data_IF_939785426053
#
_entry.id   IF_939785426053
#
_cell.length_a   1.000
_cell.length_b   1.000
_cell.length_c   1.000
_cell.angle_alpha   90.00
_cell.angle_beta   90.00
_cell.angle_gamma   90.00
#
_symmetry.space_group_name_H-M   'P 1'
#
loop_
_entity.id
_entity.type
_entity.pdbx_description
1 polymer ?
#
# COMPACT_ATOMS: atom_id res chain seq x y z
N UNK A 1 -9.65 17.60 -12.01
CA UNK A 1 -9.12 16.33 -11.95
C UNK A 1 -8.13 17.02 -10.48
N UNK A 2 -8.33 16.41 -9.14
CA UNK A 2 -7.03 17.02 -8.30
C UNK A 2 -6.30 15.69 -8.31
N UNK A 3 -4.75 16.36 -8.82
CA UNK A 3 -3.53 15.84 -8.62
C UNK A 3 -3.83 15.01 -7.35
N UNK A 4 -3.53 13.35 -7.35
CA UNK A 4 -2.67 12.85 -6.25
C UNK A 4 -1.74 12.66 -6.21
N UNK A 5 -1.09 12.59 -5.58
CA UNK A 5 1.11 12.71 -5.56
C UNK A 5 0.75 11.55 -5.01
N UNK A 6 1.74 10.54 -5.34
CA UNK A 6 1.78 9.27 -5.20
C UNK A 6 2.93 8.53 -4.78
N UNK A 7 3.49 8.84 -3.50
CA UNK A 7 4.76 8.52 -3.63
C UNK A 7 5.50 6.57 -3.03
N UNK A 8 5.97 6.21 -3.82
CA UNK A 8 5.70 4.30 -4.16
C UNK A 8 6.79 4.26 -3.11
N UNK A 9 6.92 3.49 -1.92
CA UNK A 9 8.51 3.17 -1.27
C UNK A 9 8.70 1.65 -1.96
N UNK A 10 9.49 1.11 -2.30
CA UNK A 10 9.48 -0.51 -2.43
C UNK A 10 11.05 -0.68 -1.99
N UNK A 11 11.33 -2.04 -1.96
CA UNK A 11 12.31 -2.57 -2.07
C UNK A 11 12.96 -3.12 -2.82
N UNK A 12 14.61 -3.26 -2.10
CA UNK A 12 15.87 -4.39 -3.04
C UNK A 12 15.70 -5.48 -1.79
N UNK A 13 16.73 -6.07 -2.18
CA UNK A 13 17.34 -7.97 -1.33
C UNK A 13 16.79 -8.56 -0.31
N UNK A 14 16.58 -7.63 0.93
CA UNK A 14 16.95 -7.88 2.29
C UNK A 14 15.56 -7.22 2.62
N UNK A 15 15.08 -8.07 3.31
CA UNK A 15 13.92 -7.30 4.91
C UNK A 15 14.91 -6.30 5.84
N UNK A 16 13.67 -5.52 6.50
CA UNK A 16 14.30 -5.03 7.60
C UNK A 16 14.99 -3.55 7.29
N UNK A 17 14.88 -3.01 6.19
CA UNK A 17 16.00 -1.79 6.12
C UNK A 17 15.38 -0.89 6.20
N UNK A 18 14.26 -0.91 6.77
CA UNK A 18 13.80 0.74 7.33
C UNK A 18 13.06 1.26 6.34
N UNK A 19 12.06 0.62 5.47
CA UNK A 19 10.84 0.80 4.62
C UNK A 19 10.16 1.52 5.18
N UNK A 20 9.30 1.18 6.18
CA UNK A 20 8.35 1.82 6.77
C UNK A 20 8.95 3.02 7.83
N UNK A 21 9.74 2.85 8.27
CA UNK A 21 10.44 4.29 8.95
C UNK A 21 10.66 5.15 7.59
N UNK A 22 11.43 4.92 6.53
CA UNK A 22 11.49 6.09 5.46
C UNK A 22 10.35 6.01 4.92
N UNK A 23 9.16 5.54 4.97
CA UNK A 23 7.90 6.08 4.34
C UNK A 23 7.37 6.80 5.45
N UNK A 24 7.56 6.34 6.69
CA UNK A 24 6.26 7.43 7.52
C UNK A 24 7.10 8.82 7.62
N UNK A 25 8.58 9.04 7.81
CA UNK A 25 9.33 10.23 7.67
C UNK A 25 9.21 11.33 6.68
N UNK A 26 9.18 10.28 5.53
CA UNK A 26 8.42 11.23 4.20
C UNK A 26 7.07 11.80 4.28
N UNK A 27 6.35 11.16 5.18
CA UNK A 27 5.15 11.91 5.29
C UNK A 27 4.97 13.24 6.13
N UNK A 28 6.28 12.92 7.82
CA UNK A 28 6.39 13.56 8.60
C UNK A 28 6.90 15.04 7.98
N UNK A 29 8.31 14.34 7.34
CA UNK A 29 9.05 15.72 6.06
C UNK A 29 7.89 17.09 5.68
N UNK A 30 7.17 16.09 4.92
CA UNK A 30 6.14 16.70 4.00
C UNK A 30 4.88 17.58 4.92
N UNK A 31 4.38 17.03 6.09
CA UNK A 31 3.39 17.93 6.96
C UNK A 31 4.57 19.37 7.60
N UNK A 32 5.31 18.78 7.51
CA UNK A 32 6.74 19.95 8.71
C UNK A 32 6.70 20.72 7.73
N UNK A 33 6.74 21.00 6.51
CA UNK A 33 7.05 21.68 4.61
C UNK A 33 5.47 22.69 4.53
N UNK A 34 4.31 22.05 4.97
CA UNK A 34 3.03 22.28 4.99
C UNK A 34 1.97 21.47 4.37
N UNK A 35 2.59 20.30 3.69
CA UNK A 35 1.54 19.47 3.08
C UNK A 35 0.61 18.95 4.30
N UNK A 36 -0.43 19.19 4.22
CA UNK A 36 -1.31 18.86 5.47
C UNK A 36 -2.18 17.76 5.69
N UNK A 37 -2.59 16.99 4.18
CA UNK A 37 -3.22 16.43 3.51
C UNK A 37 -2.65 15.07 3.36
N UNK A 38 -2.64 14.24 4.12
CA UNK A 38 -1.50 13.26 3.43
C UNK A 38 -1.92 11.81 4.17
N UNK A 39 -2.20 11.28 3.34
CA UNK A 39 -2.33 9.67 3.91
C UNK A 39 -1.52 8.57 3.45
N UNK A 40 -1.03 7.62 3.95
CA UNK A 40 -0.34 6.52 3.65
C UNK A 40 -1.04 5.35 3.81
N UNK A 41 -0.69 4.28 2.70
CA UNK A 41 -1.15 3.11 2.49
C UNK A 41 0.26 1.78 2.96
N UNK A 42 -0.43 0.11 3.10
CA UNK A 42 0.50 -0.43 3.13
C UNK A 42 0.39 -1.05 2.12
N UNK A 43 0.54 -1.99 0.87
CA UNK A 43 0.43 -3.19 0.11
C UNK A 43 1.24 -4.33 0.56
N UNK A 44 0.49 -5.43 1.18
CA UNK A 44 1.38 -6.53 1.39
C UNK A 44 1.20 -7.54 0.64
N UNK A 45 2.05 -8.17 0.23
CA UNK A 45 1.76 -9.76 -0.96
C UNK A 45 1.42 -10.50 -0.44
N UNK A 46 1.33 -10.93 0.92
CA UNK A 46 1.19 -12.09 1.30
C UNK A 46 -0.64 -12.21 0.75
N UNK A 47 -0.69 -13.95 0.98
CA UNK A 47 -2.07 -14.33 1.11
C UNK A 47 -3.42 -14.43 2.24
N UNK A 48 -2.51 -13.74 2.96
CA UNK A 48 -3.46 -13.94 3.99
C UNK A 48 -4.56 -12.63 3.83
N UNK A 49 -5.91 -12.97 4.31
CA UNK A 49 -6.66 -11.75 4.41
C UNK A 49 -6.31 -10.90 5.26
N UNK A 50 -5.76 -11.10 6.27
CA UNK A 50 -5.45 -9.70 7.33
C UNK A 50 -4.24 -10.40 7.91
N UNK A 51 -3.62 -9.50 8.68
CA UNK A 51 -2.71 -10.12 10.13
C UNK A 51 -2.73 -10.93 11.14
N UNK A 52 -4.21 -11.18 11.24
CA UNK A 52 -4.81 -11.52 12.64
C UNK A 52 -4.58 -13.23 12.83
N UNK A 53 -3.84 -13.87 11.83
CA UNK A 53 -3.98 -14.94 11.42
C UNK A 53 -2.66 -15.55 11.61
N UNK A 54 -1.51 -14.44 11.66
CA UNK A 54 0.38 -14.65 11.41
C UNK A 54 0.79 -15.15 12.64
N UNK A 55 1.80 -15.36 12.41
CA UNK A 55 2.23 -16.02 13.64
C UNK A 55 2.82 -14.61 14.36
N UNK A 56 3.07 -14.25 15.11
CA UNK A 56 4.15 -12.66 15.57
C UNK A 56 5.46 -13.67 15.90
N UNK A 57 5.67 -14.58 15.66
CA UNK A 57 7.58 -15.28 15.52
C UNK A 57 8.12 -14.92 14.01
N UNK A 58 6.83 -15.17 13.33
CA UNK A 58 7.23 -14.91 11.51
C UNK A 58 7.41 -13.40 11.16
N UNK A 59 6.16 -12.76 11.56
CA UNK A 59 5.98 -11.11 11.12
C UNK A 59 5.56 -9.85 12.08
N UNK A 60 5.76 -10.39 13.50
CA UNK A 60 5.99 -9.40 14.49
C UNK A 60 4.76 -9.56 15.07
N UNK A 61 4.51 -8.36 15.74
CA UNK A 61 2.98 -8.14 16.80
C UNK A 61 2.30 -7.75 15.69
N UNK A 62 0.79 -7.82 15.77
CA UNK A 62 -0.10 -7.63 14.82
C UNK A 62 -0.75 -6.10 15.91
N UNK A 63 -1.03 -5.08 14.58
CA UNK A 63 -1.68 -3.74 15.66
C UNK A 63 -2.98 -3.99 15.24
N UNK A 64 -3.89 -3.53 16.36
CA UNK A 64 -5.25 -3.06 15.80
C UNK A 64 -5.84 -1.35 16.11
N UNK A 65 -6.15 -1.71 14.89
CA UNK A 65 -6.70 -0.21 14.00
C UNK A 65 -7.59 0.41 15.05
N UNK A 66 -8.55 1.15 15.30
CA UNK A 66 -9.76 1.62 15.79
C UNK A 66 -10.92 1.09 15.47
N UNK A 67 -11.23 0.87 14.07
CA UNK A 67 -12.55 0.07 13.89
C UNK A 67 -12.11 -1.36 13.80
N UNK A 68 -11.20 -1.86 14.33
CA UNK A 68 -11.13 -3.04 15.30
C UNK A 68 -10.37 -4.10 14.17
N UNK A 69 -9.52 -3.30 13.10
CA UNK A 69 -8.92 -4.77 12.10
C UNK A 69 -7.67 -4.72 12.78
N UNK A 70 -7.13 -5.68 12.29
CA UNK A 70 -5.43 -6.73 12.88
C UNK A 70 -4.91 -6.15 11.63
N UNK A 71 -3.94 -5.20 11.75
CA UNK A 71 -3.20 -5.01 10.52
C UNK A 71 -1.68 -5.67 10.99
N UNK A 72 -0.73 -4.82 10.01
CA UNK A 72 0.70 -5.51 10.39
C UNK A 72 1.27 -3.93 11.30
N UNK A 73 2.05 -4.28 11.94
CA UNK A 73 2.80 -3.23 12.97
C UNK A 73 2.98 -1.73 12.25
N UNK A 74 3.63 -1.55 11.15
CA UNK A 74 3.90 -1.10 10.24
C UNK A 74 2.62 0.54 10.44
N UNK A 75 1.70 -0.37 10.22
CA UNK A 75 0.31 1.11 10.47
C UNK A 75 0.38 1.45 11.75
N UNK A 76 0.56 1.00 13.02
CA UNK A 76 0.54 1.92 14.57
C UNK A 76 2.03 2.65 14.27
N UNK A 77 3.51 2.42 13.39
CA UNK A 77 4.47 3.44 13.21
C UNK A 77 3.98 4.88 12.45
N UNK A 78 2.40 4.49 11.39
CA UNK A 78 2.62 5.37 10.37
C UNK A 78 1.39 6.37 11.53
N UNK A 79 0.65 5.94 11.76
CA UNK A 79 -0.14 6.95 13.11
C UNK A 79 0.48 7.37 13.54
N UNK A 80 1.30 7.06 14.42
CA UNK A 80 2.34 7.41 15.19
C UNK A 80 3.17 8.58 14.73
N UNK A 81 4.14 8.67 13.79
CA UNK A 81 4.80 9.44 13.13
C UNK A 81 4.35 10.70 12.22
N UNK A 82 2.71 10.26 11.76
CA UNK A 82 1.88 11.38 11.21
C UNK A 82 0.53 11.76 11.87
N UNK A 83 0.67 11.16 12.87
CA UNK A 83 -1.15 11.68 13.93
C UNK A 83 -2.16 11.81 12.91
N UNK A 84 -2.30 10.54 12.36
CA UNK A 84 -3.36 10.38 11.36
C UNK A 84 -3.97 9.10 12.10
N UNK A 85 -5.47 8.83 12.02
CA UNK A 85 -6.42 7.86 11.76
C UNK A 85 -6.64 7.05 10.90
N UNK A 86 -5.84 5.80 10.61
CA UNK A 86 -5.99 5.00 9.77
C UNK A 86 -7.52 3.86 9.92
N UNK A 87 -7.38 3.00 8.73
CA UNK A 87 -8.92 2.13 8.75
C UNK A 87 -8.23 0.97 7.64
N UNK A 88 -8.93 0.22 7.79
CA UNK A 88 -8.33 -1.69 7.23
C UNK A 88 -8.70 -0.85 5.72
N UNK A 89 -9.05 -0.01 5.00
CA UNK A 89 -8.56 0.55 3.98
C UNK A 89 -7.59 0.72 3.24
N UNK A 90 -6.38 0.96 4.43
CA UNK A 90 -5.11 1.69 4.67
C UNK A 90 -3.80 -0.07 4.42
N UNK A 91 -4.73 -0.83 4.94
CA UNK A 91 -4.04 -2.21 4.52
C UNK A 91 -4.51 -3.18 3.27
N UNK A 92 -4.01 -2.94 2.30
CA UNK A 92 -3.58 -4.08 1.44
C UNK A 92 -3.20 -4.98 1.27
N UNK A 93 -4.11 -6.49 1.28
CA UNK A 93 -3.30 -7.71 1.17
C UNK A 93 -3.38 -7.99 0.41
N UNK A 94 -2.86 -9.34 -0.66
CA UNK A 94 -2.67 -9.80 -1.74
C UNK A 94 -4.22 -11.07 -1.39
N UNK A 95 -4.06 -11.47 0.01
CA UNK A 95 -5.20 -12.07 0.18
C UNK A 95 -7.11 -11.64 -0.21
N UNK A 96 -6.86 -10.20 0.40
CA UNK A 96 -7.81 -9.75 0.89
C UNK A 96 -8.68 -9.15 -1.07
N UNK A 97 -7.30 -8.85 -1.76
CA UNK A 97 -7.75 -8.80 -3.56
C UNK A 97 -7.86 -9.98 -4.21
N UNK A 98 -7.65 -11.10 -4.03
CA UNK A 98 -7.67 -12.22 -4.40
C UNK A 98 -9.34 -13.13 -3.94
N UNK A 99 -9.62 -12.16 -2.37
CA UNK A 99 -10.78 -12.64 -2.06
C UNK A 99 -12.12 -12.01 -2.39
N UNK A 100 -12.15 -10.60 -2.76
CA UNK A 100 -13.00 -9.70 -4.05
C UNK A 100 -13.27 -10.45 -5.13
N UNK A 101 -12.02 -10.76 -5.82
CA UNK A 101 -11.95 -11.50 -7.11
C UNK A 101 -12.68 -12.43 -7.64
N UNK A 102 -12.53 -13.16 -6.50
CA UNK A 102 -13.36 -14.68 -6.45
C UNK A 102 -14.90 -14.26 -6.52
N UNK A 103 -14.84 -13.62 -5.14
CA UNK A 103 -16.34 -12.82 -4.97
C UNK A 103 -16.93 -12.30 -6.16
N UNK A 104 -16.30 -11.74 -6.59
CA UNK A 104 -16.97 -11.26 -7.93
C UNK A 104 -17.60 -11.96 -8.99
N UNK A 105 -16.18 -12.69 -9.33
CA UNK A 105 -16.52 -14.21 -10.31
C UNK A 105 -17.73 -15.01 -10.01
N UNK A 106 -17.65 -15.33 -8.57
CA UNK A 106 -19.09 -16.31 -8.27
C UNK A 106 -20.24 -15.39 -8.32
N UNK A 107 -20.49 -14.27 -8.44
CA UNK A 107 -21.70 -13.44 -8.49
C UNK A 107 -21.80 -13.25 -10.58
N UNK A 108 -20.29 -13.82 -10.88
CA UNK A 108 -21.22 -13.64 -12.13
C UNK A 108 -20.96 -12.32 -12.98
N UNK A 109 -19.83 -11.53 -11.99
CA UNK A 109 -19.71 -9.68 -12.98
C UNK A 109 -18.92 -9.99 -13.64
N UNK A 110 -17.93 -10.85 -14.23
CA UNK A 110 -17.09 -10.91 -15.26
C UNK A 110 -17.40 -11.39 -16.46
N UNK A 111 -18.79 -11.89 -16.25
CA UNK A 111 -19.61 -12.53 -18.02
C UNK A 111 -19.44 -13.29 -18.29
N UNK A 112 -18.51 -14.73 -17.88
CA UNK A 112 -17.83 -15.65 -18.34
C UNK A 112 -16.43 -15.60 -19.06
N UNK A 113 -16.35 -14.75 -18.95
CA UNK A 113 -14.88 -14.05 -18.80
C UNK A 113 -13.98 -15.31 -18.16
N UNK A 114 -12.90 -15.65 -19.10
CA UNK A 114 -11.65 -15.73 -18.31
C UNK A 114 -10.73 -14.88 -16.93
N UNK A 115 -11.10 -15.47 -15.71
CA UNK A 115 -10.33 -14.19 -14.79
C UNK A 115 -8.75 -14.48 -14.48
N UNK A 116 -8.00 -13.61 -14.85
CA UNK A 116 -6.65 -13.44 -14.75
C UNK A 116 -5.72 -12.52 -13.89
N UNK A 117 -4.62 -12.48 -14.09
CA UNK A 117 -4.03 -11.49 -13.13
C UNK A 117 -4.13 -10.29 -13.67
N UNK A 118 -3.88 -10.52 -15.09
CA UNK A 118 -3.39 -9.37 -15.93
C UNK A 118 -5.19 -9.19 -16.87
N UNK A 119 -5.48 -8.65 -16.98
CA UNK A 119 -6.02 -7.20 -16.12
C UNK A 119 -6.70 -7.53 -15.07
N UNK A 120 -7.83 -8.36 -14.60
CA UNK A 120 -8.25 -7.93 -13.41
C UNK A 120 -8.40 -8.09 -11.93
N UNK A 121 -6.91 -8.49 -11.22
CA UNK A 121 -6.02 -8.56 -10.61
C UNK A 121 -5.57 -7.24 -10.76
N UNK A 122 -4.58 -7.05 -11.35
CA UNK A 122 -4.08 -5.43 -11.58
C UNK A 122 -4.77 -4.24 -11.67
N UNK A 123 -6.20 -4.57 -12.29
CA UNK A 123 -7.21 -3.44 -12.30
C UNK A 123 -7.62 -3.37 -10.72
N UNK A 124 -8.09 -4.49 -10.08
CA UNK A 124 -8.42 -4.68 -8.28
C UNK A 124 -7.88 -3.71 -7.99
N UNK A 125 -6.53 -3.75 -8.10
CA UNK A 125 -5.54 -3.10 -6.91
C UNK A 125 -5.39 -1.76 -7.70
N UNK A 126 -5.87 -1.28 -8.82
CA UNK A 126 -5.74 0.13 -9.20
C UNK A 126 -6.84 1.06 -8.98
N UNK A 127 -7.88 -0.04 -8.57
CA UNK A 127 -9.43 0.74 -8.24
C UNK A 127 -9.36 0.45 -6.76
N UNK A 128 -8.57 -0.45 -6.00
CA UNK A 128 -8.47 -0.41 -4.40
C UNK A 128 -7.68 1.23 -4.20
N UNK A 129 -6.37 0.76 -4.60
CA UNK A 129 -5.75 1.92 -4.48
C UNK A 129 -6.27 3.38 -4.51
N UNK A 130 -6.88 3.47 -5.54
CA UNK A 130 -7.44 5.16 -5.98
C UNK A 130 -8.57 5.57 -4.97
N UNK A 131 -9.96 4.54 -4.71
CA UNK A 131 -10.45 5.04 -3.95
C UNK A 131 -10.18 4.64 -2.70
N UNK A 132 -9.55 4.24 -1.66
CA UNK A 132 -9.09 4.24 -0.62
C UNK A 132 -7.99 5.48 -0.22
N UNK A 133 -7.08 6.00 -1.74
CA UNK A 133 -6.79 7.49 -1.08
C UNK A 133 -7.25 8.66 -0.85
N UNK A 134 -8.78 8.21 -1.18
CA UNK A 134 -9.79 9.88 -0.81
C UNK A 134 -10.15 9.85 0.45
N UNK A 135 -9.85 8.50 1.20
CA UNK A 135 -10.24 8.79 2.86
C UNK A 135 -9.62 9.66 3.75
N UNK A 136 -10.65 10.40 3.88
CA UNK A 136 -9.99 11.58 4.73
C UNK A 136 -9.59 11.13 6.38
N UNK A 137 -7.84 11.12 6.28
CA UNK A 137 -7.54 10.72 7.52
C UNK A 137 -7.26 11.72 8.96
N UNK A 138 -7.58 12.59 8.71
CA UNK A 138 -6.79 14.07 9.37
C UNK A 138 -8.52 14.82 9.82
N UNK A 139 -9.63 14.38 9.70
CA UNK A 139 -11.20 14.88 9.77
C UNK A 139 -11.37 16.66 8.98
N UNK A 140 -9.92 16.83 8.65
CA UNK A 140 -10.47 18.15 7.57
C UNK A 140 -10.28 18.07 5.64
N UNK A 141 -9.63 17.63 4.94
CA UNK A 141 -9.73 17.19 3.62
C UNK A 141 -9.12 16.26 3.18
N UNK A 142 -9.58 15.59 1.87
CA UNK A 142 -9.03 14.68 0.93
C UNK A 142 -7.88 15.14 1.13
N UNK A 143 -6.95 13.74 1.13
CA UNK A 143 -5.78 13.97 0.80
C UNK A 143 -5.29 14.33 -0.53
N UNK A 144 -3.61 15.64 -0.45
CA UNK A 144 -3.66 15.32 -1.75
C UNK A 144 -2.15 14.72 -2.00
N UNK A 145 -1.32 14.22 -0.98
CA UNK A 145 -0.91 13.13 -1.06
C UNK A 145 -0.89 11.52 -0.32
N UNK A 146 -0.37 10.85 -1.49
CA UNK A 146 -0.87 9.14 -1.13
C UNK A 146 0.58 8.46 -0.71
N UNK A 147 1.35 8.33 0.29
CA UNK A 147 2.64 7.48 0.16
C UNK A 147 1.97 5.67 0.57
N UNK A 148 2.60 5.17 -0.10
CA UNK A 148 2.51 3.84 -0.86
C UNK A 148 3.54 3.25 -0.24
N UNK A 149 3.70 2.20 0.37
CA UNK A 149 4.60 1.79 1.23
C UNK A 149 4.45 0.21 0.00
N UNK A 150 5.52 -0.65 -0.95
CA UNK A 150 4.85 -2.16 -1.27
C UNK A 150 6.09 -2.97 -0.55
N UNK A 151 5.08 -3.54 0.04
CA UNK A 151 5.36 -4.61 1.25
C UNK A 151 6.52 -5.75 -0.02
N UNK A 152 7.22 -6.60 1.08
CA UNK A 152 8.14 -8.08 0.13
C UNK A 152 9.34 -7.11 -0.97
N UNK A 153 10.13 -8.17 -1.50
CA UNK A 153 10.92 -7.85 -2.10
C UNK A 153 10.75 -7.61 -3.73
N UNK A 154 11.19 -6.47 -4.18
CA UNK A 154 10.97 -6.22 -6.06
C UNK A 154 11.32 -7.63 -6.94
N UNK A 155 11.16 -8.22 -7.22
CA UNK A 155 11.30 -9.30 -8.39
C UNK A 155 11.28 -10.81 -7.99
N UNK A 156 10.43 -10.55 -6.46
CA UNK A 156 9.57 -11.86 -6.01
C UNK A 156 8.33 -12.00 -6.32
N UNK A 157 7.72 -13.19 -6.83
CA UNK A 157 6.28 -13.38 -7.81
C UNK A 157 5.29 -12.66 -6.86
N UNK A 158 5.36 -13.22 -5.70
CA UNK A 158 4.21 -12.30 -4.53
C UNK A 158 3.97 -10.69 -4.91
N UNK A 159 5.33 -9.81 -5.03
CA UNK A 159 5.09 -8.67 -5.23
C UNK A 159 4.71 -8.00 -6.88
N UNK A 160 5.26 -8.88 -7.44
CA UNK A 160 5.04 -8.61 -8.79
C UNK A 160 3.59 -8.44 -9.79
N UNK A 161 2.78 -8.18 -9.12
CA UNK A 161 0.91 -7.64 -9.68
C UNK A 161 0.85 -6.78 -9.34
N UNK A 162 1.49 -6.16 -7.98
CA UNK A 162 1.37 -4.81 -6.86
C UNK A 162 2.44 -3.86 -8.21
N UNK A 163 3.38 -4.51 -8.35
CA UNK A 163 4.24 -3.57 -9.23
C UNK A 163 3.96 -3.35 -10.47
N UNK A 164 2.83 -4.12 -11.40
CA UNK A 164 2.45 -4.11 -12.70
C UNK A 164 1.21 -3.10 -12.34
N UNK A 165 0.51 -3.42 -11.24
CA UNK A 165 -0.98 -2.76 -11.11
C UNK A 165 -0.31 -0.94 -11.44
N UNK A 166 0.77 -0.74 -10.18
CA UNK A 166 1.60 0.46 -9.66
C UNK A 166 2.55 1.08 -11.16
N UNK A 167 3.17 -0.03 -11.78
CA UNK A 167 3.47 0.99 -13.08
C UNK A 167 2.07 1.41 -14.46
N UNK A 168 1.04 0.33 -14.42
CA UNK A 168 0.06 1.15 -15.49
C UNK A 168 -0.91 1.71 -14.82
N UNK A 169 -0.91 2.52 -13.32
CA UNK A 169 -1.67 3.81 -12.52
C UNK A 169 -0.44 4.65 -13.10
N UNK A 170 0.89 4.61 -13.20
CA UNK A 170 1.74 6.13 -13.37
C UNK A 170 1.38 5.91 -15.00
N UNK A 171 1.56 5.18 -15.61
CA UNK A 171 1.37 4.98 -17.81
C UNK A 171 0.37 5.94 -17.26
N UNK A 172 -1.01 5.73 -16.94
CA UNK A 172 -2.03 6.05 -17.35
C UNK A 172 -2.63 7.93 -16.99
N UNK A 173 -1.65 8.29 -16.10
CA UNK A 173 -1.14 9.33 -15.11
C UNK A 173 -1.25 10.63 -15.79
N UNK A 174 -1.53 11.64 -15.46
CA UNK A 174 -0.27 12.62 -16.18
C UNK A 174 0.77 12.84 -15.54
N UNK A 175 1.91 13.53 -16.36
CA UNK A 175 3.45 13.43 -15.80
C UNK A 175 3.82 14.24 -14.37
N UNK A 176 4.33 13.60 -13.98
CA UNK A 176 5.06 13.96 -12.44
C UNK A 176 3.97 14.02 -11.31
N UNK A 177 3.08 12.59 -11.59
CA UNK A 177 2.23 12.36 -10.34
C UNK A 177 2.54 11.53 -9.35
N UNK A 178 3.54 10.65 -9.94
CA UNK A 178 4.20 9.39 -9.21
C UNK A 178 5.64 10.12 -9.14
N UNK A 179 6.42 9.72 -7.90
CA UNK A 179 7.56 9.09 -6.95
C UNK A 179 7.77 8.20 -6.46
N UNK A 180 8.64 7.32 -7.51
CA UNK A 180 9.18 6.18 -6.88
C UNK A 180 10.12 6.23 -5.95
N UNK A 181 10.61 5.71 -4.82
CA UNK A 181 11.48 5.67 -3.77
C UNK A 181 11.93 3.89 -3.78
N UNK A 182 12.84 3.86 -4.32
CA UNK A 182 13.70 2.23 -3.81
C UNK A 182 14.92 2.76 -2.67
N UNK A 183 14.37 1.63 -2.17
CA UNK A 183 15.26 1.41 -0.96
C UNK A 183 16.07 0.37 -0.91
N UNK A 184 17.43 0.24 -0.72
CA UNK A 184 18.15 -0.66 -0.47
C UNK A 184 19.57 -0.64 -0.01
N UNK A 185 19.91 -2.01 0.47
CA UNK A 185 21.23 -1.83 1.08
C UNK A 185 22.72 -1.87 0.07
N UNK A 186 23.24 -0.88 0.19
CA UNK A 186 24.54 -0.82 -0.33
C UNK A 186 25.91 -1.37 0.52
N UNK A 187 26.49 -2.29 0.05
CA UNK A 187 27.47 -2.68 1.02
C UNK A 187 28.65 -2.34 0.72
N UNK A 188 29.27 -1.30 1.55
CA UNK A 188 30.51 -1.03 1.17
C UNK A 188 31.43 -1.70 1.86
N UNK A 189 32.54 -2.20 0.77
CA UNK A 189 33.73 -3.17 1.07
C UNK A 189 34.74 -2.72 0.88
N UNK A 190 35.15 -1.87 1.98
CA UNK A 190 36.28 -1.46 2.74
C UNK A 190 36.82 -2.50 3.04
#
# INVERSE_FOLDING_TARGET
>A
FKLYFFIISSYGVISGLGKGVASASIGAILQMLGETNITIKKLDPYLNVDAGTMSPLEHGEVYVLNDGTETDLDLGNYEWFLNVELHKEHNITSGNIFQKIIDDERKGKYLGQTVQIIPHVTNKIQETISSTSEIIVNKKNKPDICIIELGGTIGDMESMYFVEALRQMNYKSENNTFCFIHVSLIINNN
#
